data_IF_789046300463
#
_entry.id   IF_789046300463
#
_cell.length_a   1.000
_cell.length_b   1.000
_cell.length_c   1.000
_cell.angle_alpha   90.00
_cell.angle_beta   90.00
_cell.angle_gamma   90.00
#
_symmetry.space_group_name_H-M   'P 1'
#
loop_
_entity.id
_entity.type
_entity.pdbx_description
1 polymer ?
#
# COMPACT_ATOMS: atom_id res chain seq x y z
N UNK A 1 -47.19 68.08 -4.21
CA UNK A 1 -47.89 67.43 -2.29
C UNK A 1 -47.97 68.80 -1.31
N UNK A 2 -49.41 68.83 -1.24
CA UNK A 2 -49.95 69.52 -0.28
C UNK A 2 -49.66 68.67 1.31
N UNK A 3 -49.93 70.22 1.95
CA UNK A 3 -49.33 69.31 3.66
C UNK A 3 -50.37 68.33 3.56
N UNK A 4 -50.19 66.79 4.07
CA UNK A 4 -50.61 66.08 4.57
C UNK A 4 -50.73 64.77 3.52
N UNK A 5 -50.70 65.26 2.10
CA UNK A 5 -50.47 64.38 0.78
C UNK A 5 -49.62 63.24 1.42
N UNK A 6 -49.95 62.16 1.05
CA UNK A 6 -48.86 60.76 0.80
C UNK A 6 -49.19 60.50 -0.55
N UNK A 7 -48.00 60.09 -1.47
CA UNK A 7 -47.44 59.25 -2.48
C UNK A 7 -47.14 57.73 -2.30
N UNK A 8 -47.68 56.99 -2.89
CA UNK A 8 -47.38 55.42 -2.79
C UNK A 8 -46.89 54.97 -4.11
N UNK A 9 -45.39 54.78 -4.12
CA UNK A 9 -45.41 54.06 -5.40
C UNK A 9 -44.69 52.53 -5.13
N UNK A 10 -45.20 51.86 -6.05
CA UNK A 10 -45.20 50.63 -5.86
C UNK A 10 -44.68 50.00 -7.11
N UNK A 11 -43.33 48.73 -6.43
CA UNK A 11 -42.30 48.31 -8.06
C UNK A 11 -41.89 46.97 -7.29
N UNK A 12 -42.33 45.94 -8.25
CA UNK A 12 -41.29 44.65 -8.23
C UNK A 12 -40.01 44.35 -8.31
N UNK A 13 -38.90 43.74 -7.89
CA UNK A 13 -38.17 43.53 -8.12
C UNK A 13 -38.43 41.36 -8.27
N UNK A 14 -37.05 41.37 -9.37
CA UNK A 14 -36.92 40.15 -9.13
C UNK A 14 -35.72 39.86 -8.35
N UNK A 15 -35.57 38.41 -7.30
CA UNK A 15 -34.51 38.00 -7.12
C UNK A 15 -33.48 37.73 -8.01
N UNK A 16 -32.16 37.32 -7.88
CA UNK A 16 -31.04 37.49 -8.50
C UNK A 16 -31.06 35.67 -8.64
N UNK A 17 -30.36 35.32 -9.81
CA UNK A 17 -30.36 33.70 -10.01
C UNK A 17 -29.71 33.17 -8.82
N UNK A 18 -29.77 31.84 -8.22
CA UNK A 18 -29.06 31.13 -7.36
C UNK A 18 -27.45 31.00 -7.92
N UNK A 19 -27.15 31.19 -8.70
CA UNK A 19 -25.61 31.37 -9.13
C UNK A 19 -25.13 32.60 -8.64
N UNK A 20 -25.50 33.78 -8.27
CA UNK A 20 -25.45 34.93 -8.34
C UNK A 20 -25.94 34.59 -6.58
N UNK A 21 -26.89 34.39 -5.71
CA UNK A 21 -26.86 34.51 -4.42
C UNK A 21 -26.02 33.39 -3.76
N UNK A 22 -25.61 32.12 -4.30
CA UNK A 22 -24.67 31.01 -3.97
C UNK A 22 -23.69 31.75 -3.15
N UNK A 23 -22.92 33.34 -4.05
CA UNK A 23 -21.67 33.71 -3.00
C UNK A 23 -21.88 34.34 -1.97
N UNK A 24 -23.45 34.52 -1.83
CA UNK A 24 -23.51 35.18 -0.05
C UNK A 24 -23.63 34.09 1.07
N UNK A 25 -22.90 34.29 1.61
CA UNK A 25 -23.28 33.59 3.13
C UNK A 25 -24.69 33.37 3.66
N UNK A 26 -25.36 32.44 4.43
CA UNK A 26 -26.41 32.04 4.40
C UNK A 26 -26.89 33.33 5.49
N UNK A 27 -28.06 33.79 6.20
CA UNK A 27 -28.31 35.12 6.57
C UNK A 27 -27.77 35.99 6.06
N UNK A 28 -27.79 36.14 4.87
CA UNK A 28 -27.41 37.63 4.53
C UNK A 28 -28.08 38.36 4.22
N UNK A 29 -28.15 39.79 5.18
CA UNK A 29 -28.84 40.69 5.41
C UNK A 29 -28.67 41.45 3.62
N UNK A 30 -29.84 41.42 2.97
CA UNK A 30 -30.26 42.32 1.59
C UNK A 30 -30.74 43.47 2.02
N UNK A 31 -30.13 44.95 2.14
CA UNK A 31 -30.61 46.19 1.88
C UNK A 31 -31.30 46.95 1.08
N UNK A 32 -32.90 47.35 0.95
CA UNK A 32 -32.85 48.39 0.09
C UNK A 32 -33.59 48.98 0.59
N UNK A 33 -32.61 50.55 0.07
CA UNK A 33 -32.88 52.11 0.45
C UNK A 33 -33.88 52.67 -0.08
N UNK A 34 -34.37 53.40 0.03
CA UNK A 34 -34.79 54.40 -0.21
C UNK A 34 -34.54 56.33 0.20
N UNK A 35 -34.55 56.94 -1.13
CA UNK A 35 -33.86 58.32 -0.38
C UNK A 35 -34.47 59.24 -0.94
N UNK A 36 -35.50 60.46 0.15
CA UNK A 36 -35.78 61.56 -0.64
C UNK A 36 -35.44 62.83 -0.02
N UNK A 37 -34.95 63.62 -0.34
CA UNK A 37 -34.64 65.03 -0.09
C UNK A 37 -33.42 64.90 1.56
N UNK A 38 -32.96 64.03 1.63
CA UNK A 38 -32.02 63.79 2.76
C UNK A 38 -32.57 62.65 3.78
N UNK A 39 -33.92 62.18 3.50
CA UNK A 39 -34.28 61.46 4.32
C UNK A 39 -34.12 59.91 3.70
N UNK A 40 -33.77 58.79 4.64
CA UNK A 40 -33.63 57.44 4.06
C UNK A 40 -34.69 56.74 5.47
N UNK A 41 -35.12 55.59 4.24
CA UNK A 41 -36.15 54.32 4.58
C UNK A 41 -34.87 53.00 4.16
N UNK A 42 -35.22 51.90 4.57
CA UNK A 42 -34.50 51.38 4.52
C UNK A 42 -35.16 50.09 5.18
N UNK A 43 -35.43 48.90 3.79
CA UNK A 43 -35.88 47.56 4.29
C UNK A 43 -34.97 46.45 4.56
N UNK A 44 -35.26 45.50 5.08
CA UNK A 44 -34.11 44.28 5.08
C UNK A 44 -34.78 43.41 4.60
N UNK A 45 -34.50 42.46 3.74
CA UNK A 45 -34.91 41.27 3.43
C UNK A 45 -33.39 40.16 3.30
N UNK A 46 -33.86 39.17 4.30
CA UNK A 46 -32.61 38.05 4.91
C UNK A 46 -32.93 36.97 3.47
N UNK A 47 -31.68 36.88 3.04
CA UNK A 47 -31.06 35.79 2.36
C UNK A 47 -31.24 34.33 3.06
N UNK A 48 -31.63 33.62 2.93
CA UNK A 48 -31.39 32.39 3.71
C UNK A 48 -31.42 31.08 2.90
N UNK A 49 -30.25 30.07 2.87
CA UNK A 49 -29.94 29.07 1.38
C UNK A 49 -30.73 28.25 2.56
N UNK A 50 -31.81 27.46 1.48
CA UNK A 50 -32.20 26.13 2.18
C UNK A 50 -31.72 25.19 2.80
N UNK A 51 -31.52 25.07 4.39
CA UNK A 51 -31.46 23.66 5.25
C UNK A 51 -31.89 22.45 4.40
N UNK A 52 -30.95 21.71 3.83
CA UNK A 52 -30.71 20.45 3.59
C UNK A 52 -30.37 19.33 3.70
N UNK A 53 -30.78 17.96 3.97
CA UNK A 53 -30.15 17.31 4.40
C UNK A 53 -30.20 16.19 3.69
N UNK A 54 -28.87 15.43 3.57
CA UNK A 54 -29.00 14.59 2.69
C UNK A 54 -27.86 13.24 3.36
N UNK A 55 -28.70 11.78 3.01
CA UNK A 55 -28.77 10.92 3.48
C UNK A 55 -28.48 9.62 2.65
N UNK A 56 -27.36 8.71 2.41
CA UNK A 56 -26.98 7.95 1.77
C UNK A 56 -27.01 6.67 2.34
N UNK A 57 -27.35 5.28 2.12
CA UNK A 57 -27.11 3.85 2.38
C UNK A 57 -26.93 2.86 1.57
N UNK A 58 -26.61 2.16 1.43
CA UNK A 58 -26.48 0.18 0.80
C UNK A 58 -27.17 -0.33 1.54
N UNK A 59 -27.98 -1.00 0.55
CA UNK A 59 -28.69 -2.61 1.72
C UNK A 59 -27.58 -3.98 2.07
N UNK A 60 -26.26 -3.44 1.55
CA UNK A 60 -25.10 -4.58 1.53
C UNK A 60 -23.86 -3.61 2.18
N UNK A 61 -23.03 -4.22 3.35
CA UNK A 61 -21.88 -3.26 3.44
C UNK A 61 -20.95 -3.99 3.31
N UNK A 62 -20.95 -5.88 3.36
CA UNK A 62 -19.93 -6.76 2.79
C UNK A 62 -20.43 -7.24 1.42
N UNK A 63 -19.61 -6.92 0.66
CA UNK A 63 -19.99 -7.73 -1.16
C UNK A 63 -18.66 -8.63 -1.63
N UNK A 64 -18.83 -9.32 -2.92
CA UNK A 64 -18.80 -9.86 -3.47
C UNK A 64 -18.60 -9.33 -5.40
N UNK A 65 -17.78 -9.69 -5.59
CA UNK A 65 -17.71 -9.20 -7.35
C UNK A 65 -18.72 -9.96 -8.27
N UNK A 66 -19.46 -9.24 -8.70
CA UNK A 66 -20.26 -9.57 -9.32
C UNK A 66 -21.71 -8.96 -8.79
N UNK A 67 -21.85 -8.68 -7.28
CA UNK A 67 -22.75 -8.54 -6.38
C UNK A 67 -23.43 -6.79 -6.86
N UNK A 68 -24.73 -7.47 -6.51
CA UNK A 68 -26.11 -6.08 -7.27
C UNK A 68 -26.16 -5.58 -5.61
N UNK A 69 -25.50 -3.93 -5.78
CA UNK A 69 -25.72 -3.52 -4.30
C UNK A 69 -26.76 -1.76 -4.42
N UNK A 70 -28.07 -2.14 -3.80
CA UNK A 70 -29.34 -0.72 -3.68
C UNK A 70 -28.40 0.01 -3.04
N UNK A 71 -27.98 1.72 -3.43
CA UNK A 71 -28.42 2.35 -2.92
C UNK A 71 -29.58 3.38 -2.79
N UNK A 72 -29.80 3.85 -1.34
CA UNK A 72 -30.78 4.50 -1.06
C UNK A 72 -30.26 5.96 -0.64
N UNK A 73 -30.82 7.02 -1.56
CA UNK A 73 -30.55 8.37 -1.24
C UNK A 73 -31.29 9.07 -1.00
N UNK A 74 -31.76 10.10 0.11
CA UNK A 74 -33.19 10.42 0.89
C UNK A 74 -32.25 12.07 0.90
N UNK A 75 -33.56 13.04 0.25
CA UNK A 75 -32.85 14.15 0.55
C UNK A 75 -34.51 14.62 1.17
N UNK A 76 -34.03 15.91 2.08
CA UNK A 76 -35.16 16.49 2.51
C UNK A 76 -35.00 17.76 3.02
N UNK A 77 -35.99 18.83 2.70
CA UNK A 77 -35.97 20.17 2.66
C UNK A 77 -36.49 20.24 4.28
N UNK A 78 -35.55 20.94 5.29
CA UNK A 78 -35.52 21.59 6.17
C UNK A 78 -36.88 22.40 6.48
N UNK A 79 -36.83 23.46 5.43
CA UNK A 79 -37.25 24.48 5.67
C UNK A 79 -38.74 24.78 5.49
N UNK A 80 -39.53 25.77 5.59
CA UNK A 80 -41.12 25.88 5.92
C UNK A 80 -41.60 26.70 4.61
N UNK A 81 -40.85 26.52 3.36
CA UNK A 81 -40.76 26.78 2.30
C UNK A 81 -39.95 26.23 1.07
N UNK A 82 -40.55 26.46 -0.75
CA UNK A 82 -39.79 25.65 -1.71
C UNK A 82 -38.55 26.21 -1.75
N UNK A 83 -38.10 24.82 -1.79
CA UNK A 83 -36.55 25.44 -2.51
C UNK A 83 -36.25 25.78 -3.59
N UNK A 84 -34.83 26.33 -3.96
CA UNK A 84 -35.15 25.85 -5.65
C UNK A 84 -34.54 24.80 -6.48
N UNK A 85 -34.23 24.52 -7.64
CA UNK A 85 -33.63 23.22 -8.48
C UNK A 85 -32.84 22.23 -7.55
N UNK A 86 -32.87 21.73 -7.22
CA UNK A 86 -32.50 20.58 -6.62
C UNK A 86 -31.58 19.15 -7.86
N UNK A 87 -30.10 19.35 -7.89
CA UNK A 87 -29.79 18.41 -8.35
C UNK A 87 -28.27 17.71 -7.58
N UNK A 88 -28.65 16.33 -8.05
CA UNK A 88 -27.84 15.70 -7.07
C UNK A 88 -26.39 15.04 -7.58
N UNK A 89 -25.77 15.08 -7.92
CA UNK A 89 -24.20 14.33 -8.62
C UNK A 89 -24.01 13.56 -7.59
N UNK A 90 -23.81 12.30 -8.31
CA UNK A 90 -23.36 11.10 -7.28
C UNK A 90 -22.11 10.66 -7.97
N UNK A 91 -21.01 10.67 -7.31
CA UNK A 91 -19.81 10.00 -8.24
C UNK A 91 -19.28 8.41 -7.97
N UNK A 92 -19.32 7.56 -8.53
CA UNK A 92 -19.25 6.31 -8.48
C UNK A 92 -17.96 5.99 -8.10
N UNK A 93 -17.51 5.57 -7.29
CA UNK A 93 -16.05 4.91 -7.39
C UNK A 93 -15.33 3.99 -8.66
N UNK A 94 -14.32 3.63 -9.17
CA UNK A 94 -14.10 2.31 -9.62
C UNK A 94 -14.19 1.15 -8.77
N UNK A 95 -14.91 0.27 -9.61
CA UNK A 95 -15.32 -1.28 -9.11
C UNK A 95 -17.06 -0.92 -8.90
N UNK A 96 -17.72 0.44 -8.98
CA UNK A 96 -18.95 0.07 -9.50
C UNK A 96 -19.31 0.54 -10.22
N UNK A 97 -20.52 -0.07 -11.11
CA UNK A 97 -21.05 -0.17 -11.96
C UNK A 97 -22.77 0.38 -12.46
N UNK A 98 -22.81 1.71 -12.56
CA UNK A 98 -24.89 1.37 -12.54
C UNK A 98 -25.40 0.59 -13.19
N UNK A 99 -26.39 0.06 -13.07
CA UNK A 99 -27.18 -0.69 -13.76
C UNK A 99 -28.68 -0.14 -14.11
N UNK A 100 -29.25 0.53 -12.95
CA UNK A 100 -30.40 0.67 -13.27
C UNK A 100 -31.23 1.62 -11.62
N UNK A 101 -32.11 2.81 -12.00
CA UNK A 101 -33.03 3.01 -11.02
C UNK A 101 -34.20 2.43 -10.61
N UNK A 102 -34.49 2.39 -9.43
CA UNK A 102 -35.95 1.65 -8.77
C UNK A 102 -36.51 2.56 -8.72
N UNK A 103 -37.87 2.58 -10.13
CA UNK A 103 -39.41 3.75 -9.62
C UNK A 103 -39.95 2.82 -8.36
N UNK A 104 -41.31 3.62 -7.63
CA UNK A 104 -41.99 3.49 -6.84
C UNK A 104 -42.86 2.28 -6.66
N UNK A 105 -42.67 1.69 -8.13
CA UNK A 105 -44.18 0.83 -8.63
C UNK A 105 -42.53 -0.92 -8.21
N UNK A 106 -41.40 -0.69 -8.20
CA UNK A 106 -40.28 -1.69 -8.27
C UNK A 106 -39.97 -1.92 -9.55
N UNK A 107 -40.50 -1.26 -10.56
CA UNK A 107 -39.95 -1.15 -12.00
C UNK A 107 -38.52 -1.07 -12.40
N UNK A 108 -37.35 -1.63 -12.49
CA UNK A 108 -35.77 -0.99 -12.95
C UNK A 108 -35.94 -0.14 -14.58
N UNK A 109 -35.44 1.18 -14.24
CA UNK A 109 -35.36 2.09 -15.03
C UNK A 109 -33.87 2.54 -15.09
N UNK A 110 -34.00 2.94 -16.63
CA UNK A 110 -32.33 2.97 -17.34
C UNK A 110 -31.76 4.42 -16.76
N UNK A 111 -32.62 5.07 -17.61
CA UNK A 111 -32.83 6.71 -18.25
C UNK A 111 -33.07 7.63 -17.08
N UNK A 112 -34.53 7.82 -17.07
CA UNK A 112 -34.97 8.81 -16.23
C UNK A 112 -36.23 8.04 -15.35
N UNK A 113 -36.72 8.37 -14.23
CA UNK A 113 -38.54 7.76 -13.57
C UNK A 113 -39.18 8.39 -13.40
N UNK A 114 -40.27 8.13 -12.95
CA UNK A 114 -41.44 9.41 -12.22
C UNK A 114 -41.66 8.59 -11.12
N UNK A 115 -42.30 9.29 -10.14
CA UNK A 115 -42.95 8.47 -8.84
C UNK A 115 -41.69 8.05 -8.25
N UNK A 116 -40.51 9.03 -7.47
CA UNK A 116 -40.50 8.69 -6.28
C UNK A 116 -40.91 8.55 -5.18
N UNK A 117 -40.74 7.47 -4.25
CA UNK A 117 -41.38 7.59 -3.26
C UNK A 117 -41.22 8.65 -2.01
N UNK A 118 -41.60 9.44 -2.14
CA UNK A 118 -41.33 10.13 -0.82
C UNK A 118 -42.15 9.56 0.46
N UNK A 119 -41.88 9.02 1.34
CA UNK A 119 -42.78 8.45 2.56
C UNK A 119 -43.39 9.44 3.44
N UNK A 120 -43.70 11.01 3.02
CA UNK A 120 -44.46 11.96 3.61
C UNK A 120 -44.52 13.10 2.40
N UNK A 121 -45.23 12.55 1.71
CA UNK A 121 -44.84 13.26 0.36
C UNK A 121 -46.70 13.77 0.26
N UNK A 122 -46.38 15.25 0.11
CA UNK A 122 -47.74 15.71 -0.18
C UNK A 122 -48.24 15.07 -1.32
N UNK A 123 -47.39 15.32 -2.77
CA UNK A 123 -47.34 14.78 -3.93
C UNK A 123 -47.21 13.04 -4.16
N UNK A 124 -48.19 12.58 -4.78
CA UNK A 124 -48.04 11.11 -4.88
C UNK A 124 -46.83 11.09 -5.73
N UNK A 125 -46.44 11.67 -6.68
CA UNK A 125 -45.25 11.44 -7.61
C UNK A 125 -44.32 12.82 -7.70
N UNK A 126 -42.93 12.21 -8.15
CA UNK A 126 -42.26 13.35 -8.62
C UNK A 126 -41.54 12.22 -9.71
N UNK A 127 -41.24 13.20 -10.90
CA UNK A 127 -40.24 13.13 -11.81
C UNK A 127 -38.96 12.82 -11.00
N UNK A 128 -38.27 12.44 -11.80
CA UNK A 128 -36.29 12.52 -11.04
C UNK A 128 -35.79 11.95 -12.95
N UNK A 129 -35.14 13.09 -13.19
CA UNK A 129 -34.30 13.14 -14.34
C UNK A 129 -33.19 12.33 -13.99
N UNK A 130 -32.68 11.32 -15.01
CA UNK A 130 -31.59 10.98 -14.51
C UNK A 130 -30.41 11.05 -16.11
N UNK A 131 -29.29 11.38 -15.36
CA UNK A 131 -28.72 11.28 -16.54
C UNK A 131 -27.25 10.52 -16.02
N UNK A 132 -26.73 9.81 -16.86
CA UNK A 132 -25.65 8.93 -16.75
C UNK A 132 -24.10 9.24 -17.57
N UNK A 133 -23.05 9.58 -16.89
CA UNK A 133 -22.47 10.05 -17.76
C UNK A 133 -20.60 9.39 -16.82
N UNK A 134 -20.21 8.34 -18.03
CA UNK A 134 -19.73 7.12 -17.01
C UNK A 134 -19.69 6.81 -16.13
N UNK A 135 -19.27 7.62 -14.87
CA UNK A 135 -19.38 6.98 -12.90
C UNK A 135 -19.76 8.19 -13.05
N UNK A 136 -20.18 9.06 -13.20
CA UNK A 136 -20.87 10.48 -12.76
C UNK A 136 -22.45 10.19 -13.31
N UNK A 137 -23.49 10.26 -11.96
CA UNK A 137 -24.78 10.10 -12.25
C UNK A 137 -25.33 11.43 -11.39
N UNK A 138 -26.31 12.01 -12.52
CA UNK A 138 -26.99 13.80 -12.26
C UNK A 138 -28.66 12.50 -11.94
N UNK A 139 -28.72 13.61 -10.75
CA UNK A 139 -30.22 13.40 -10.40
C UNK A 139 -30.98 14.53 -10.65
N UNK A 140 -31.93 14.62 -11.32
CA UNK A 140 -32.64 16.05 -11.40
C UNK A 140 -33.90 16.36 -10.71
N UNK A 141 -34.27 16.70 -9.23
CA UNK A 141 -35.68 16.65 -8.27
C UNK A 141 -36.76 18.04 -8.74
N UNK A 142 -36.10 19.00 -9.45
CA UNK A 142 -36.74 20.10 -9.53
C UNK A 142 -36.71 20.53 -8.00
N UNK A 143 -37.85 21.56 -8.01
CA UNK A 143 -37.75 22.05 -6.10
C UNK A 143 -38.59 21.29 -5.16
N UNK A 144 -38.14 20.91 -4.42
CA UNK A 144 -38.83 20.29 -2.78
C UNK A 144 -39.53 21.11 -2.63
N UNK A 145 -40.90 20.78 -2.14
CA UNK A 145 -42.12 21.93 -1.04
C UNK A 145 -41.30 21.86 0.02
N UNK A 146 -41.80 22.44 1.26
CA UNK A 146 -41.77 22.40 2.13
C UNK A 146 -41.68 21.49 3.16
N UNK A 147 -41.19 21.01 3.79
CA UNK A 147 -40.57 19.94 4.50
C UNK A 147 -40.32 18.21 3.71
N UNK A 148 -40.80 18.69 2.87
CA UNK A 148 -40.41 17.13 1.43
C UNK A 148 -39.50 16.60 1.33
N UNK A 149 -39.95 15.02 1.97
CA UNK A 149 -38.49 14.30 1.72
C UNK A 149 -38.73 13.34 0.56
N UNK A 150 -37.69 13.09 -0.27
CA UNK A 150 -37.39 12.72 -1.22
C UNK A 150 -36.32 11.28 -1.05
N UNK A 151 -36.96 10.38 -1.60
CA UNK A 151 -35.96 9.25 -1.59
C UNK A 151 -35.92 8.54 -3.11
N UNK A 152 -34.73 8.41 -3.49
CA UNK A 152 -33.61 7.67 -4.74
C UNK A 152 -33.16 6.60 -4.36
N UNK A 153 -33.67 5.10 -5.03
CA UNK A 153 -33.00 4.20 -5.09
C UNK A 153 -32.54 3.69 -6.63
N UNK A 154 -31.44 3.26 -6.42
CA UNK A 154 -30.48 2.98 -7.84
C UNK A 154 -29.22 1.66 -7.46
N UNK A 155 -29.02 0.50 -8.61
CA UNK A 155 -28.60 -0.71 -8.33
C UNK A 155 -27.16 -0.35 -8.95
N UNK A 156 -26.27 -0.32 -8.64
CA UNK A 156 -24.86 -0.68 -8.87
C UNK A 156 -24.75 -2.20 -8.75
N UNK A 157 -23.59 -2.25 -9.93
CA UNK A 157 -22.64 -3.70 -10.00
C UNK A 157 -21.84 -3.25 -9.44
N UNK A 158 -20.87 -4.54 -8.86
CA UNK A 158 -19.42 -4.47 -8.15
C UNK A 158 -18.32 -5.12 -9.51
N UNK A 159 -17.84 -4.03 -9.89
CA UNK A 159 -16.70 -4.65 -10.86
C UNK A 159 -15.21 -4.60 -10.46
N UNK A 160 -14.55 -5.77 -9.93
CA UNK A 160 -13.06 -5.94 -9.48
C UNK A 160 -12.02 -5.07 -10.29
N UNK A 161 -12.82 -6.12 -11.70
CA UNK A 161 -11.61 -5.96 -12.48
C UNK A 161 -11.40 -4.70 -13.05
N UNK A 162 -12.06 -3.48 -13.03
CA UNK A 162 -11.55 -2.25 -12.73
C UNK A 162 -10.50 -1.68 -11.95
N UNK A 163 -10.16 -2.50 -10.85
CA UNK A 163 -9.38 -1.96 -9.60
C UNK A 163 -8.33 -2.19 -9.58
N UNK A 164 -7.71 -1.61 -8.68
CA UNK A 164 -5.81 -2.33 -8.76
C UNK A 164 -6.11 -3.90 -7.96
N UNK A 165 -4.78 -4.15 -8.29
CA UNK A 165 -4.91 -5.57 -6.90
C UNK A 165 -4.51 -4.95 -5.53
N UNK A 166 -5.30 -5.33 -4.80
CA UNK A 166 -5.47 -5.51 -3.53
C UNK A 166 -6.22 -6.03 -2.58
N UNK A 167 -5.16 -6.25 -1.36
CA UNK A 167 -6.05 -7.35 0.04
C UNK A 167 -7.83 -7.35 0.11
N UNK A 168 -7.99 -6.27 0.02
CA UNK A 168 -9.43 -5.67 0.82
C UNK A 168 -9.36 -4.31 -0.31
N UNK A 169 -10.39 -4.06 -0.10
CA UNK A 169 -11.52 -2.66 -1.17
C UNK A 169 -12.79 -2.16 -0.20
N UNK A 170 -12.34 -1.10 -0.25
CA UNK A 170 -13.31 0.02 0.79
C UNK A 170 -13.73 0.52 -0.63
N UNK A 171 -15.08 0.51 -1.24
CA UNK A 171 -15.83 1.54 -2.13
C UNK A 171 -16.44 2.61 -1.46
N UNK A 172 -16.13 4.14 -1.45
CA UNK A 172 -16.72 5.15 -1.08
C UNK A 172 -17.35 5.20 -2.11
N UNK A 173 -18.44 5.37 -1.85
CA UNK A 173 -19.43 6.16 -3.47
C UNK A 173 -20.57 7.51 -2.45
N UNK A 174 -19.89 8.91 -2.73
CA UNK A 174 -20.16 9.95 -2.67
C UNK A 174 -21.12 10.47 -3.60
N UNK A 175 -22.10 11.10 -2.88
CA UNK A 175 -23.16 12.47 -3.47
C UNK A 175 -23.81 13.61 -3.15
N UNK A 176 -23.65 14.62 -3.90
CA UNK A 176 -23.27 15.97 -3.24
C UNK A 176 -24.36 16.90 -3.71
N UNK A 177 -25.33 17.43 -3.13
CA UNK A 177 -26.09 18.58 -3.78
C UNK A 177 -25.47 20.03 -4.16
N UNK A 178 -26.14 20.11 -5.40
CA UNK A 178 -25.65 21.37 -6.18
C UNK A 178 -26.03 22.44 -5.61
N UNK A 179 -26.88 22.92 -5.00
CA UNK A 179 -27.28 23.71 -4.15
C UNK A 179 -27.11 24.10 -2.67
N UNK A 180 -27.10 23.20 -1.68
CA UNK A 180 -26.44 22.98 -0.60
C UNK A 180 -24.99 22.97 -0.39
N UNK A 181 -24.49 22.20 -1.33
CA UNK A 181 -23.24 21.83 -1.00
C UNK A 181 -22.89 20.78 -0.29
N UNK A 182 -24.32 20.24 0.62
CA UNK A 182 -24.45 18.94 1.12
C UNK A 182 -23.71 17.99 -0.01
N UNK A 183 -22.63 17.16 1.24
CA UNK A 183 -22.90 16.15 0.63
C UNK A 183 -22.61 15.27 1.89
N UNK A 184 -23.04 13.46 1.27
CA UNK A 184 -22.38 12.27 2.01
C UNK A 184 -22.29 11.10 1.32
N UNK A 185 -21.19 10.13 1.95
CA UNK A 185 -20.98 8.89 1.49
C UNK A 185 -21.23 7.85 2.15
N UNK A 186 -21.48 7.06 1.33
CA UNK A 186 -21.58 5.04 1.90
C UNK A 186 -20.34 4.57 1.08
N UNK A 187 -20.14 3.84 2.44
CA UNK A 187 -18.82 2.87 2.17
C UNK A 187 -19.32 1.52 1.82
N UNK A 188 -18.95 0.89 1.01
CA UNK A 188 -19.40 -0.76 1.32
C UNK A 188 -17.67 -1.64 0.98
N UNK A 189 -17.33 -2.58 1.92
CA UNK A 189 -16.20 -3.63 1.40
C UNK A 189 -16.60 -4.47 0.57
N UNK A 190 -15.99 -4.64 -0.34
CA UNK A 190 -15.32 -5.68 -1.19
C UNK A 190 -14.43 -6.86 -0.80
N UNK A 191 -15.19 -7.94 -0.66
CA UNK A 191 -13.96 -9.60 -0.17
C UNK A 191 -13.36 -9.56 -1.76
N UNK A 192 -11.99 -9.99 -1.47
CA UNK A 192 -11.26 -10.28 -2.45
C UNK A 192 -11.80 -11.96 -2.38
N UNK A 193 -12.02 -12.82 -3.47
CA UNK A 193 -12.13 -14.16 -3.57
C UNK A 193 -11.25 -15.15 -3.33
N UNK A 194 -10.13 -14.28 -4.04
CA UNK A 194 -9.01 -15.22 -3.63
C UNK A 194 -8.09 -15.09 -2.79
N UNK A 195 -8.02 -16.64 -2.47
CA UNK A 195 -7.20 -16.66 -1.02
C UNK A 195 -5.59 -17.85 -1.85
N UNK A 196 -4.62 -17.45 -0.93
CA UNK A 196 -3.20 -17.99 -1.12
C UNK A 196 -2.89 -19.16 -0.15
N UNK A 197 -2.65 -20.56 -0.28
CA UNK A 197 -2.13 -21.08 0.28
C UNK A 197 -0.81 -21.38 0.09
N UNK A 198 0.48 -21.00 0.99
CA UNK A 198 1.95 -21.55 0.44
C UNK A 198 2.53 -22.94 1.24
N UNK A 199 3.13 -23.71 1.42
CA UNK A 199 3.44 -24.68 1.85
C UNK A 199 5.30 -25.12 1.57
N UNK A 200 5.74 -25.60 2.71
CA UNK A 200 7.05 -26.50 1.88
C UNK A 200 7.16 -27.60 2.64
N UNK A 201 7.40 -28.61 2.08
CA UNK A 201 7.04 -29.97 2.28
C UNK A 201 5.92 -30.57 2.25
N UNK A 202 4.70 -29.61 2.10
CA UNK A 202 3.36 -30.14 2.87
C UNK A 202 2.94 -29.22 4.23
N UNK A 203 3.81 -28.58 4.84
CA UNK A 203 3.93 -28.03 6.07
C UNK A 203 3.58 -26.49 5.89
N UNK A 204 3.53 -25.70 7.05
CA UNK A 204 2.97 -24.21 7.22
C UNK A 204 4.98 -23.78 7.37
N UNK A 205 5.84 -24.65 7.40
CA UNK A 205 7.15 -23.77 7.26
C UNK A 205 7.88 -23.62 8.38
N UNK A 206 9.36 -23.14 8.89
CA UNK A 206 10.01 -23.59 10.05
C UNK A 206 10.76 -24.60 10.00
N UNK A 207 10.63 -25.55 9.27
CA UNK A 207 11.68 -26.60 9.06
C UNK A 207 13.27 -26.27 8.64
N UNK A 208 14.16 -27.21 8.91
CA UNK A 208 15.69 -26.95 9.01
C UNK A 208 15.98 -28.16 7.88
N UNK A 209 16.85 -27.04 6.70
CA UNK A 209 17.52 -27.96 5.81
C UNK A 209 18.50 -27.97 5.65
N UNK A 210 19.93 -28.17 5.44
CA UNK A 210 20.91 -28.40 5.02
C UNK A 210 21.39 -27.77 3.87
N UNK A 211 22.70 -26.73 3.60
CA UNK A 211 23.05 -26.43 2.45
C UNK A 211 22.52 -27.33 1.13
N UNK A 212 22.24 -26.71 -0.03
CA UNK A 212 21.96 -27.74 -1.06
C UNK A 212 20.84 -28.53 -1.00
N UNK A 213 20.55 -28.87 0.44
CA UNK A 213 19.61 -30.12 0.18
C UNK A 213 18.07 -29.77 -0.35
N UNK A 214 17.35 -30.64 -0.84
CA UNK A 214 16.45 -30.20 -1.88
C UNK A 214 14.74 -29.94 -1.00
N UNK A 215 14.29 -28.91 -1.23
CA UNK A 215 12.84 -29.08 -0.58
C UNK A 215 12.03 -28.71 -1.34
N UNK A 216 10.77 -28.86 -1.43
CA UNK A 216 9.20 -28.65 -2.09
C UNK A 216 8.42 -27.23 -1.33
N UNK A 217 8.40 -26.16 -2.42
CA UNK A 217 7.09 -25.42 -1.86
C UNK A 217 5.60 -26.13 -2.85
N UNK A 218 4.81 -25.77 -1.83
CA UNK A 218 3.25 -25.57 -2.97
C UNK A 218 2.90 -24.67 -2.32
N UNK A 219 1.95 -24.01 -3.82
CA UNK A 219 1.00 -22.94 -3.57
C UNK A 219 -0.21 -23.20 -4.17
N UNK A 220 -1.25 -23.26 -3.38
CA UNK A 220 -2.45 -23.40 -4.01
C UNK A 220 -3.11 -21.99 -3.60
N UNK A 221 -4.05 -21.83 -4.91
CA UNK A 221 -4.68 -20.53 -5.72
C UNK A 221 -6.04 -20.96 -5.65
N UNK A 222 -7.00 -19.96 -4.71
CA UNK A 222 -8.34 -21.04 -4.48
C UNK A 222 -9.33 -19.12 -5.26
N UNK A 223 -10.05 -19.52 -6.00
CA UNK A 223 -11.25 -18.49 -6.42
C UNK A 223 -12.43 -19.07 -5.05
N UNK A 224 -12.74 -18.69 -3.77
CA UNK A 224 -13.57 -18.84 -3.02
C UNK A 224 -14.89 -19.03 -3.55
N UNK A 225 -15.46 -17.96 -4.41
CA UNK A 225 -16.91 -17.37 -4.83
C UNK A 225 -17.54 -18.04 -6.34
N UNK A 226 -18.47 -17.83 -6.42
CA UNK A 226 -19.43 -18.90 -6.91
C UNK A 226 -20.02 -17.98 -8.59
N UNK A 227 -19.84 -17.09 -8.70
CA UNK A 227 -20.39 -15.81 -9.43
C UNK A 227 -19.61 -15.05 -10.77
N UNK A 228 -18.50 -15.08 -10.99
CA UNK A 228 -17.56 -14.82 -11.85
C UNK A 228 -16.28 -15.01 -11.93
N UNK A 229 -15.74 -15.57 -13.20
CA UNK A 229 -14.71 -15.27 -13.84
C UNK A 229 -13.71 -14.03 -13.39
N UNK A 230 -12.89 -14.35 -12.39
CA UNK A 230 -11.77 -13.53 -12.02
C UNK A 230 -10.68 -12.96 -12.74
N UNK A 231 -11.41 -11.58 -13.27
CA UNK A 231 -9.84 -10.74 -13.65
C UNK A 231 -9.74 -10.54 -15.14
N UNK A 232 -10.26 -9.66 -15.98
CA UNK A 232 -10.50 -9.60 -17.23
C UNK A 232 -8.95 -9.53 -17.69
N UNK A 233 -7.71 -8.97 -16.86
CA UNK A 233 -6.24 -8.92 -17.46
C UNK A 233 -5.66 -10.51 -17.19
N UNK A 234 -6.49 -11.03 -16.55
CA UNK A 234 -5.83 -12.10 -16.45
C UNK A 234 -4.64 -11.77 -14.57
N UNK A 235 -5.03 -13.35 -14.15
CA UNK A 235 -4.16 -12.62 -12.77
C UNK A 235 -2.75 -13.69 -12.83
N UNK A 236 -2.05 -13.20 -12.10
CA UNK A 236 -0.62 -13.70 -11.92
C UNK A 236 -0.06 -14.33 -10.95
N UNK A 237 0.47 -15.43 -10.60
CA UNK A 237 1.04 -15.81 -9.25
C UNK A 237 2.56 -15.41 -9.19
N UNK A 238 3.01 -14.56 -7.87
CA UNK A 238 4.43 -13.72 -7.82
C UNK A 238 4.49 -14.92 -6.47
N UNK A 239 6.17 -15.50 -6.50
CA UNK A 239 6.98 -15.96 -5.74
C UNK A 239 7.85 -15.35 -5.61
N UNK A 240 8.17 -14.67 -4.35
CA UNK A 240 9.53 -13.93 -3.74
C UNK A 240 10.46 -14.72 -3.04
N UNK A 241 11.41 -15.30 -3.66
CA UNK A 241 12.11 -16.05 -3.05
C UNK A 241 13.20 -15.63 -2.62
N UNK A 242 13.68 -15.33 -1.11
CA UNK A 242 14.92 -14.32 -0.80
C UNK A 242 16.23 -14.71 -1.18
N UNK A 243 17.11 -13.99 -0.85
CA UNK A 243 18.75 -14.14 -1.37
C UNK A 243 18.97 -15.58 -0.43
N UNK A 244 19.65 -16.59 -1.29
CA UNK A 244 20.28 -17.55 -0.54
C UNK A 244 19.47 -18.88 -0.94
N UNK A 245 17.76 -18.66 -1.26
CA UNK A 245 16.82 -19.94 -1.59
C UNK A 245 16.55 -19.38 -3.09
N UNK A 246 17.07 -20.82 -3.44
CA UNK A 246 17.00 -20.82 -5.07
C UNK A 246 16.13 -22.18 -5.47
N UNK A 247 15.40 -21.98 -6.72
CA UNK A 247 14.71 -22.56 -7.34
C UNK A 247 16.03 -24.09 -7.84
N UNK A 248 15.74 -24.99 -7.84
CA UNK A 248 16.49 -26.66 -8.17
C UNK A 248 17.11 -26.02 -9.60
N UNK A 249 18.21 -26.20 -9.68
CA UNK A 249 19.29 -26.60 -10.30
C UNK A 249 18.52 -27.17 -12.19
N UNK A 250 17.72 -28.37 -11.70
CA UNK A 250 16.89 -28.88 -12.78
C UNK A 250 15.92 -27.89 -13.59
N UNK A 251 15.43 -26.70 -13.28
CA UNK A 251 15.16 -25.60 -13.98
C UNK A 251 15.94 -24.96 -14.55
N UNK A 252 16.67 -24.99 -15.91
CA UNK A 252 17.55 -23.82 -16.56
C UNK A 252 16.80 -22.96 -16.82
N UNK A 253 17.84 -21.56 -16.84
CA UNK A 253 17.42 -20.32 -17.34
C UNK A 253 17.32 -19.95 -18.35
N UNK A 254 16.48 -19.43 -19.14
CA UNK A 254 16.56 -18.91 -20.77
C UNK A 254 15.91 -17.68 -20.91
N UNK A 255 16.57 -17.20 -21.90
CA UNK A 255 16.44 -15.90 -22.42
C UNK A 255 15.50 -15.63 -23.92
N UNK A 256 14.99 -14.69 -24.26
CA UNK A 256 14.32 -13.90 -25.51
C UNK A 256 15.10 -14.70 -26.67
N UNK A 257 15.22 -15.06 -27.43
CA UNK A 257 16.27 -15.80 -28.55
C UNK A 257 16.81 -14.53 -29.31
N UNK A 258 15.31 -13.60 -29.48
CA UNK A 258 15.45 -12.37 -30.14
C UNK A 258 15.19 -11.30 -29.10
N UNK A 259 15.79 -10.77 -29.12
CA UNK A 259 16.25 -9.67 -27.95
C UNK A 259 14.27 -8.80 -28.17
N UNK A 260 13.82 -8.00 -27.27
CA UNK A 260 13.02 -7.62 -27.45
C UNK A 260 11.55 -8.08 -28.08
N UNK A 261 12.00 -9.54 -28.44
CA UNK A 261 10.23 -10.13 -28.63
C UNK A 261 9.34 -10.50 -27.65
N UNK A 262 9.88 -10.45 -26.48
CA UNK A 262 9.38 -11.24 -24.93
C UNK A 262 9.08 -10.17 -23.87
N UNK A 263 9.32 -9.28 -24.24
CA UNK A 263 8.92 -8.08 -23.41
C UNK A 263 7.75 -7.69 -22.96
N UNK A 264 6.62 -8.29 -23.47
CA UNK A 264 5.33 -7.80 -22.96
C UNK A 264 4.42 -9.19 -22.91
N UNK A 265 5.12 -10.19 -23.10
CA UNK A 265 4.27 -11.64 -23.40
C UNK A 265 5.09 -13.26 -22.68
N UNK A 266 4.25 -13.99 -22.92
CA UNK A 266 5.46 -15.40 -22.01
C UNK A 266 5.82 -15.79 -23.89
N UNK A 267 6.34 -16.81 -23.87
CA UNK A 267 7.17 -17.53 -24.88
C UNK A 267 5.84 -18.44 -25.04
N UNK A 268 5.50 -18.37 -26.85
CA UNK A 268 4.65 -19.58 -27.01
C UNK A 268 4.92 -21.22 -27.21
N UNK A 269 6.47 -21.14 -27.30
CA UNK A 269 7.14 -22.33 -27.47
C UNK A 269 8.73 -22.64 -27.43
N UNK A 270 9.33 -23.34 -27.15
CA UNK A 270 10.76 -23.45 -26.97
C UNK A 270 11.50 -23.02 -27.50
N UNK A 271 10.98 -22.72 -29.39
CA UNK A 271 12.09 -22.20 -30.44
C UNK A 271 12.30 -20.44 -30.43
N UNK A 272 11.32 -20.00 -29.47
CA UNK A 272 11.21 -18.39 -28.92
C UNK A 272 12.80 -17.98 -27.88
N UNK A 273 12.51 -19.32 -27.36
CA UNK A 273 13.96 -19.32 -26.33
C UNK A 273 15.75 -19.79 -26.26
N UNK A 274 16.35 -19.48 -25.74
CA UNK A 274 17.68 -19.90 -25.96
C UNK A 274 17.84 -19.85 -24.42
N UNK A 275 18.69 -21.12 -24.12
CA UNK A 275 19.30 -21.24 -22.64
C UNK A 275 20.20 -20.15 -22.24
N UNK A 276 20.36 -20.04 -21.30
CA UNK A 276 21.63 -18.41 -20.49
C UNK A 276 22.53 -19.37 -20.45
N UNK A 277 22.73 -20.78 -19.92
CA UNK A 277 24.20 -21.21 -19.60
C UNK A 277 24.50 -20.60 -18.24
N UNK A 278 23.83 -19.95 -17.26
CA UNK A 278 24.25 -19.64 -16.30
C UNK A 278 23.32 -19.96 -14.85
N UNK A 279 23.76 -20.24 -13.67
CA UNK A 279 23.59 -21.19 -12.66
C UNK A 279 22.38 -19.67 -11.85
N UNK A 280 21.50 -20.28 -11.19
CA UNK A 280 21.07 -19.64 -10.46
C UNK A 280 21.94 -18.12 -9.74
N UNK A 281 22.43 -18.70 -8.88
CA UNK A 281 23.64 -17.57 -8.27
C UNK A 281 24.23 -16.34 -8.92
N UNK A 282 24.52 -17.05 -9.93
CA UNK A 282 25.01 -16.41 -11.22
C UNK A 282 24.02 -15.01 -12.25
N UNK A 283 23.04 -15.85 -11.84
CA UNK A 283 22.00 -14.71 -12.74
C UNK A 283 21.46 -13.56 -11.34
N UNK A 284 21.57 -14.25 -9.99
CA UNK A 284 21.17 -13.15 -9.14
C UNK A 284 22.50 -11.97 -9.09
N UNK A 285 23.43 -12.73 -9.02
CA UNK A 285 24.70 -11.47 -8.59
C UNK A 285 25.49 -11.33 -9.65
N UNK A 286 25.47 -11.66 -10.94
CA UNK A 286 26.41 -11.59 -11.59
C UNK A 286 25.51 -10.56 -13.16
N UNK A 287 24.46 -10.49 -13.03
CA UNK A 287 23.85 -10.37 -14.57
C UNK A 287 23.67 -8.60 -14.64
N UNK A 288 24.27 -8.37 -15.26
CA UNK A 288 23.94 -6.92 -15.66
C UNK A 288 22.76 -6.44 -16.70
N UNK A 289 22.33 -7.46 -17.60
CA UNK A 289 21.53 -7.55 -18.33
C UNK A 289 19.80 -7.36 -17.64
N UNK A 290 19.28 -6.44 -18.43
CA UNK A 290 17.85 -5.93 -17.95
C UNK A 290 16.95 -6.79 -18.72
N UNK A 291 17.62 -7.85 -19.20
CA UNK A 291 16.50 -8.72 -20.28
C UNK A 291 15.72 -9.05 -19.54
N UNK A 292 14.71 -9.36 -20.03
CA UNK A 292 13.50 -10.84 -19.54
C UNK A 292 13.68 -12.06 -20.15
N UNK A 293 13.55 -12.78 -18.80
CA UNK A 293 14.08 -14.26 -18.52
C UNK A 293 13.21 -15.09 -18.22
N UNK A 294 13.05 -16.28 -18.44
CA UNK A 294 12.11 -17.15 -18.11
C UNK A 294 12.84 -18.43 -17.25
N UNK A 295 12.02 -19.36 -16.95
CA UNK A 295 12.22 -20.99 -16.55
C UNK A 295 11.01 -22.03 -16.88
N UNK A 296 11.30 -23.10 -17.29
CA UNK A 296 10.25 -23.97 -17.08
C UNK A 296 9.99 -24.58 -15.71
N UNK A 297 9.19 -24.74 -15.20
CA UNK A 297 8.67 -25.34 -14.16
C UNK A 297 7.53 -26.15 -14.50
N UNK A 298 7.89 -27.37 -14.33
CA UNK A 298 6.26 -28.56 -14.64
C UNK A 298 5.67 -28.45 -15.89
N UNK A 299 6.78 -28.08 -16.82
CA UNK A 299 6.70 -27.32 -18.38
C UNK A 299 5.78 -26.36 -18.13
N UNK A 300 5.41 -25.61 -17.48
CA UNK A 300 4.90 -24.19 -17.65
C UNK A 300 6.05 -22.97 -17.91
N UNK A 301 6.06 -22.07 -18.50
CA UNK A 301 6.92 -20.41 -18.63
C UNK A 301 6.83 -19.78 -17.69
N UNK A 302 7.53 -19.96 -16.61
CA UNK A 302 7.93 -18.57 -15.49
C UNK A 302 9.08 -17.99 -15.90
N UNK A 303 8.13 -16.36 -15.50
CA UNK A 303 8.88 -15.37 -15.63
C UNK A 303 9.80 -15.35 -14.47
N UNK A 304 11.02 -14.75 -14.94
CA UNK A 304 12.31 -14.74 -13.41
C UNK A 304 12.49 -13.55 -13.54
N UNK A 305 12.25 -12.58 -12.26
CA UNK A 305 13.02 -10.95 -12.01
C UNK A 305 13.91 -11.41 -10.94
N UNK A 306 14.67 -10.45 -10.96
CA UNK A 306 15.40 -10.18 -9.48
C UNK A 306 14.69 -9.10 -8.77
N UNK A 307 14.78 -8.92 -7.57
CA UNK A 307 14.41 -8.00 -6.76
C UNK A 307 15.26 -7.84 -5.40
N UNK A 308 15.14 -6.51 -5.32
CA UNK A 308 16.31 -6.04 -4.07
C UNK A 308 14.70 -5.98 -2.75
N UNK A 309 15.78 -6.91 -1.76
CA UNK A 309 15.41 -7.17 -0.68
C UNK A 309 15.66 -5.98 0.07
N UNK A 310 14.29 -4.96 0.48
CA UNK A 310 14.83 -3.61 1.57
C UNK A 310 15.44 -4.16 2.88
N UNK A 311 16.10 -3.31 3.47
CA UNK A 311 16.16 -3.54 5.14
C UNK A 311 15.97 -4.58 5.72
N UNK A 312 16.90 -5.21 5.93
CA UNK A 312 17.51 -6.43 7.23
C UNK A 312 17.85 -6.15 8.15
N UNK A 313 16.89 -5.91 9.60
CA UNK A 313 17.33 -5.56 10.80
C UNK A 313 18.04 -4.05 10.62
N UNK A 314 17.21 -3.35 9.99
CA UNK A 314 18.22 -1.97 9.77
C UNK A 314 18.89 -1.20 9.26
N UNK A 315 20.06 -2.60 8.57
CA UNK A 315 20.78 -1.93 7.76
C UNK A 315 20.26 -2.17 6.37
N UNK A 316 20.70 -1.40 5.37
CA UNK A 316 20.53 -1.27 4.27
C UNK A 316 21.44 -2.26 3.25
N UNK A 317 20.71 -3.43 3.09
CA UNK A 317 21.20 -4.49 2.61
C UNK A 317 21.17 -4.33 1.29
N UNK A 318 21.79 -3.05 0.28
CA UNK A 318 21.90 -2.58 -1.05
C UNK A 318 22.35 -4.04 -1.85
N UNK A 319 22.60 -5.37 -1.61
CA UNK A 319 23.62 -5.85 -1.88
C UNK A 319 22.81 -7.34 -2.34
N UNK A 320 21.56 -7.38 -1.74
CA UNK A 320 21.13 -8.94 -1.62
C UNK A 320 19.49 -8.71 -2.44
N UNK A 321 19.78 -9.38 -3.78
CA UNK A 321 19.34 -9.70 -4.70
C UNK A 321 18.22 -11.21 -4.76
N UNK A 322 17.02 -11.65 -4.47
CA UNK A 322 15.95 -12.07 -4.41
C UNK A 322 15.74 -12.52 -6.06
N UNK A 323 14.97 -13.88 -5.78
CA UNK A 323 14.20 -13.70 -6.88
C UNK A 323 12.96 -13.72 -6.92
N UNK A 324 12.34 -13.16 -8.29
CA UNK A 324 10.88 -13.56 -8.24
C UNK A 324 10.48 -14.33 -9.27
N UNK A 325 9.71 -15.47 -9.22
CA UNK A 325 8.98 -16.38 -10.39
C UNK A 325 7.70 -15.64 -10.55
N UNK A 326 6.93 -15.79 -11.66
CA UNK A 326 6.11 -15.26 -12.26
C UNK A 326 5.33 -16.21 -12.84
N UNK A 327 4.17 -16.57 -12.36
CA UNK A 327 3.27 -17.22 -13.32
C UNK A 327 1.77 -17.15 -14.05
N UNK A 328 1.74 -16.68 -14.65
CA UNK A 328 0.50 -16.30 -15.66
C UNK A 328 -0.64 -17.62 -15.04
N UNK A 329 -1.51 -16.83 -14.85
CA UNK A 329 -2.24 -17.96 -14.43
C UNK A 329 -3.78 -18.07 -14.88
N UNK A 330 -4.42 -16.14 -15.52
CA UNK A 330 -5.07 -16.03 -16.26
C UNK A 330 -6.40 -16.02 -15.53
N UNK A 331 -7.79 -16.19 -16.15
CA UNK A 331 -9.05 -15.93 -15.26
C UNK A 331 -9.33 -17.24 -14.55
N UNK A 332 -9.87 -17.22 -13.63
CA UNK A 332 -10.33 -18.01 -12.81
C UNK A 332 -11.31 -18.26 -12.52
N UNK A 333 -12.18 -18.97 -12.42
CA UNK A 333 -13.97 -19.61 -12.82
C UNK A 333 -14.08 -20.07 -10.90
N UNK A 334 -15.33 -19.28 -10.87
CA UNK A 334 -15.57 -19.89 -9.64
C UNK A 334 -15.34 -21.34 -9.06
N UNK A 335 -15.03 -21.60 -7.65
CA UNK A 335 -14.25 -22.65 -7.10
C UNK A 335 -13.26 -23.16 -7.99
N UNK A 336 -12.42 -22.58 -8.65
CA UNK A 336 -11.38 -23.19 -9.62
C UNK A 336 -10.53 -23.06 -8.39
N UNK A 337 -9.44 -24.25 -8.39
CA UNK A 337 -7.90 -24.31 -7.74
C UNK A 337 -7.51 -24.54 -8.18
N UNK A 338 -5.86 -23.46 -8.48
CA UNK A 338 -4.86 -24.23 -9.09
C UNK A 338 -3.56 -24.56 -8.33
N UNK A 339 -2.89 -25.10 -8.40
CA UNK A 339 -1.33 -25.68 -7.43
C UNK A 339 -0.46 -25.45 -8.70
N UNK A 340 0.08 -24.74 -7.62
CA UNK A 340 1.97 -24.83 -8.10
C UNK A 340 3.50 -25.31 -7.75
N UNK A 341 4.09 -26.29 -7.96
CA UNK A 341 5.03 -26.70 -7.15
C UNK A 341 6.12 -27.04 -7.63
N UNK A 342 6.96 -26.52 -7.22
CA UNK A 342 8.72 -26.39 -7.38
C UNK A 342 9.67 -27.21 -6.53
N UNK A 343 10.43 -27.33 -6.51
CA UNK A 343 11.93 -27.73 -6.17
C UNK A 343 12.51 -26.45 -5.67
N UNK A 344 13.46 -26.46 -4.52
CA UNK A 344 14.17 -25.27 -4.12
C UNK A 344 15.26 -25.65 -3.09
N UNK A 345 16.34 -25.25 -2.75
CA UNK A 345 17.76 -25.47 -1.86
C UNK A 345 17.98 -24.25 -1.07
N UNK A 346 18.68 -24.12 -0.34
CA UNK A 346 19.17 -23.26 0.31
C UNK A 346 20.67 -23.44 0.10
N UNK A 347 21.20 -22.43 -0.90
CA UNK A 347 22.59 -21.61 -1.24
C UNK A 347 23.47 -20.94 0.00
N UNK A 348 24.60 -21.79 0.18
CA UNK A 348 25.45 -21.42 1.62
C UNK A 348 26.62 -20.72 0.91
N UNK A 349 27.43 -19.69 1.23
CA UNK A 349 28.94 -19.64 0.89
C UNK A 349 29.79 -20.20 1.72
N UNK A 350 31.27 -20.10 1.67
CA UNK A 350 31.83 -20.85 2.43
C UNK A 350 31.67 -20.52 3.66
N UNK A 351 31.56 -19.06 3.86
CA UNK A 351 31.58 -18.31 5.08
C UNK A 351 30.12 -18.47 5.94
N UNK A 352 29.76 -18.71 5.20
CA UNK A 352 27.79 -18.85 6.35
C UNK A 352 28.06 -20.49 6.61
N UNK A 353 28.88 -21.24 5.90
CA UNK A 353 28.93 -22.80 6.34
C UNK A 353 29.78 -22.54 7.33
N UNK A 354 30.74 -22.18 7.66
CA UNK A 354 31.55 -21.79 9.00
C UNK A 354 30.63 -21.50 10.02
N UNK A 355 29.97 -20.81 9.70
CA UNK A 355 29.20 -20.37 11.00
C UNK A 355 27.88 -21.17 12.27
N UNK A 356 28.54 -21.21 13.15
CA UNK A 356 26.90 -21.49 14.28
C UNK A 356 25.74 -21.58 13.89
N UNK A 357 24.68 -21.92 13.89
CA UNK A 357 23.30 -21.39 13.88
C UNK A 357 22.54 -21.51 12.87
N UNK A 358 21.49 -21.64 12.95
CA UNK A 358 20.48 -21.79 11.92
C UNK A 358 20.11 -20.52 11.19
N UNK A 359 20.17 -20.08 9.70
CA UNK A 359 19.17 -18.86 9.37
C UNK A 359 17.81 -19.30 8.71
N UNK A 360 17.34 -18.22 8.95
CA UNK A 360 15.63 -18.16 8.39
C UNK A 360 15.62 -17.42 7.22
N UNK A 361 14.53 -17.82 6.33
CA UNK A 361 14.46 -16.98 5.04
C UNK A 361 12.85 -17.74 4.79
N UNK A 362 12.52 -16.55 4.61
CA UNK A 362 11.09 -15.94 4.06
C UNK A 362 10.68 -15.92 2.85
N UNK A 363 9.61 -17.11 2.41
CA UNK A 363 9.32 -16.59 1.03
C UNK A 363 8.09 -16.54 0.75
N UNK A 364 7.74 -15.61 -0.38
CA UNK A 364 6.09 -15.21 -0.09
C UNK A 364 5.38 -15.25 -1.52
N UNK A 365 4.68 -16.12 -1.84
CA UNK A 365 3.55 -16.21 -2.78
C UNK A 365 2.84 -14.80 -2.93
N UNK A 366 2.20 -14.64 -4.09
CA UNK A 366 1.05 -13.13 -4.01
C UNK A 366 0.53 -13.37 -5.44
N UNK A 367 -0.99 -13.20 -5.00
CA UNK A 367 -2.02 -13.44 -6.22
C UNK A 367 -2.94 -11.91 -5.48
N UNK A 368 -2.95 -11.48 -6.43
CA UNK A 368 -4.10 -10.32 -6.60
C UNK A 368 -4.10 -9.78 -5.25
N UNK A 369 -2.94 -9.40 -4.62
CA UNK A 369 -2.84 -8.49 -3.03
C UNK A 369 -2.93 -9.58 -2.10
N UNK A 370 -3.84 -10.48 -2.36
CA UNK A 370 -3.72 -11.66 -1.40
C UNK A 370 -2.01 -12.32 -0.94
N UNK A 371 -1.92 -12.28 0.11
CA UNK A 371 -0.36 -12.92 -0.08
C UNK A 371 -0.21 -13.75 1.29
N UNK A 372 1.03 -15.01 0.99
CA UNK A 372 1.18 -15.90 1.74
C UNK A 372 2.60 -16.15 1.79
N UNK A 373 3.04 -16.45 3.53
CA UNK A 373 4.59 -16.89 3.66
C UNK A 373 4.74 -17.88 4.21
N UNK A 374 6.20 -18.86 4.09
CA UNK A 374 6.72 -19.77 4.99
C UNK A 374 8.36 -19.15 4.78
N UNK A 375 8.36 -19.93 6.06
CA UNK A 375 9.69 -19.53 6.69
C UNK A 375 10.66 -21.29 6.08
N UNK A 376 11.83 -21.32 5.70
CA UNK A 376 12.55 -22.12 5.66
C UNK A 376 13.69 -21.89 6.74
N UNK A 377 14.69 -22.74 7.63
CA UNK A 377 15.47 -22.70 8.15
C UNK A 377 16.81 -23.17 7.75
N UNK A 378 18.15 -22.34 7.46
CA UNK A 378 19.41 -23.23 6.65
C UNK A 378 20.29 -23.85 7.94
N UNK A 379 20.90 -25.45 7.90
CA UNK A 379 21.63 -25.06 8.78
C UNK A 379 23.57 -25.17 8.06
N UNK A 380 24.01 -24.61 8.59
CA UNK A 380 25.46 -24.92 8.11
C UNK A 380 25.62 -26.44 7.80
N UNK A 381 26.47 -26.82 6.41
CA UNK A 381 26.85 -27.62 6.78
C UNK A 381 28.41 -27.80 8.21
N UNK A 382 28.52 -28.28 8.80
CA UNK A 382 29.38 -28.45 10.42
C UNK A 382 30.43 -29.03 9.61
N UNK A 383 31.30 -28.41 8.37
CA UNK A 383 32.46 -28.53 8.62
C UNK A 383 33.35 -28.27 9.87
N UNK A 384 33.84 -29.44 10.81
CA UNK A 384 34.83 -29.18 11.86
C UNK A 384 34.92 -28.07 12.64
N UNK A 385 33.85 -28.14 13.35
CA UNK A 385 33.95 -26.35 14.26
C UNK A 385 35.32 -26.32 14.46
N UNK A 386 35.97 -25.40 13.59
CA UNK A 386 37.60 -25.04 13.87
C UNK A 386 37.41 -23.95 15.51
N UNK A 387 37.90 -25.06 16.42
CA UNK A 387 37.86 -23.98 17.56
C UNK A 387 38.76 -22.95 17.41
N UNK A 388 37.47 -21.81 17.05
CA UNK A 388 38.24 -20.47 16.53
C UNK A 388 37.91 -19.31 17.52
N UNK A 389 37.99 -19.96 19.12
CA UNK A 389 37.56 -19.36 19.94
C UNK A 389 38.49 -17.84 20.10
N UNK A 390 37.96 -16.79 20.29
CA UNK A 390 38.84 -15.10 20.19
C UNK A 390 38.71 -14.21 21.35
N UNK A 391 39.61 -14.50 22.36
CA UNK A 391 39.30 -12.91 23.11
C UNK A 391 39.61 -11.76 22.49
N UNK A 392 38.67 -11.15 23.02
CA UNK A 392 39.21 -9.26 22.87
C UNK A 392 39.29 -8.50 24.02
N UNK A 393 40.44 -8.10 24.25
CA UNK A 393 40.49 -7.21 25.44
C UNK A 393 41.04 -5.71 25.30
N UNK A 394 40.08 -4.98 25.89
CA UNK A 394 40.74 -3.50 25.64
C UNK A 394 41.37 -2.78 27.10
N UNK A 395 41.99 -2.21 26.78
CA UNK A 395 43.44 -1.92 27.76
C UNK A 395 43.36 -0.55 27.42
N UNK A 396 43.50 1.13 28.36
CA UNK A 396 44.33 1.72 28.79
C UNK A 396 45.54 1.70 28.92
N UNK A 397 46.42 1.79 28.14
CA UNK A 397 48.06 1.93 28.00
C UNK A 397 48.67 2.98 28.42
N UNK A 398 48.80 4.00 27.83
CA UNK A 398 48.94 5.15 28.66
C UNK A 398 48.42 6.60 28.02
N UNK A 399 48.12 7.17 29.00
CA UNK A 399 47.46 8.82 29.18
C UNK A 399 49.14 9.88 28.99
N UNK A 400 48.96 10.59 27.39
CA UNK A 400 49.71 11.51 27.49
C UNK A 400 49.39 12.73 27.78
N UNK A 401 50.24 13.85 28.22
CA UNK A 401 49.67 15.15 28.41
C UNK A 401 49.90 15.94 26.55
N UNK A 402 49.20 17.18 26.38
CA UNK A 402 49.18 17.62 25.39
C UNK A 402 50.82 17.79 24.72
N UNK A 403 51.60 17.78 25.44
CA UNK A 403 53.09 17.75 24.95
C UNK A 403 54.04 16.59 24.64
N UNK A 404 52.69 15.25 24.39
CA UNK A 404 53.38 14.17 24.73
C UNK A 404 54.38 13.15 25.88
N UNK A 405 53.96 13.92 27.04
CA UNK A 405 54.49 13.57 27.52
C UNK A 405 54.09 11.79 28.70
N UNK A 406 54.40 11.17 29.27
CA UNK A 406 53.83 10.30 29.93
C UNK A 406 53.36 10.88 31.03
N UNK A 407 52.12 10.53 31.38
CA UNK A 407 51.29 11.04 32.98
C UNK A 407 51.48 9.95 33.43
N UNK A 408 51.37 8.59 32.82
CA UNK A 408 51.14 7.36 33.49
C UNK A 408 51.41 6.24 32.88
N UNK A 409 52.15 5.34 33.50
CA UNK A 409 52.96 4.07 32.43
C UNK A 409 52.29 2.83 32.51
N UNK A 410 51.48 2.54 33.02
CA UNK A 410 49.94 1.55 33.24
C UNK A 410 48.62 1.98 34.17
N UNK A 411 47.78 1.59 33.76
CA UNK A 411 46.29 2.77 34.51
C UNK A 411 46.07 0.88 34.76
N UNK A 412 46.22 0.06 35.52
CA UNK A 412 45.46 -1.18 36.21
C UNK A 412 44.04 -1.06 36.25
N UNK A 413 43.82 0.45 36.63
CA UNK A 413 42.25 0.21 37.37
C UNK A 413 41.38 1.66 36.97
N UNK A 414 40.61 1.22 36.37
CA UNK A 414 39.74 2.14 35.58
C UNK A 414 39.19 3.07 36.39
N UNK A 415 38.95 2.96 37.68
CA UNK A 415 38.25 3.99 38.61
C UNK A 415 39.35 5.04 38.88
N UNK A 416 40.72 5.03 38.46
CA UNK A 416 41.79 6.17 38.37
C UNK A 416 41.19 7.33 37.03
N UNK A 417 40.91 6.46 35.72
CA UNK A 417 40.78 7.32 35.13
C UNK A 417 39.56 8.05 35.60
N UNK A 418 38.14 7.51 35.93
CA UNK A 418 36.76 8.16 35.62
C UNK A 418 37.21 9.28 36.71
N UNK A 419 37.93 9.18 38.23
CA UNK A 419 38.45 9.55 38.83
C UNK A 419 38.67 11.29 38.50
N UNK A 420 39.90 11.18 37.53
CA UNK A 420 40.85 11.86 37.02
C UNK A 420 39.99 12.68 35.57
N UNK A 421 38.91 12.11 34.80
CA UNK A 421 37.79 12.73 33.85
C UNK A 421 37.37 13.74 34.74
N UNK A 422 36.61 13.70 35.82
CA UNK A 422 35.39 14.17 36.33
C UNK A 422 36.54 15.49 36.67
N UNK A 423 37.77 15.23 37.42
CA UNK A 423 37.95 16.58 37.93
C UNK A 423 38.71 17.47 36.61
N UNK A 424 38.01 17.58 35.66
CA UNK A 424 38.13 18.62 34.28
C UNK A 424 39.85 18.62 33.81
N UNK A 425 40.93 17.64 34.31
CA UNK A 425 42.02 18.10 34.06
C UNK A 425 42.68 17.39 32.69
N UNK A 426 42.32 16.95 31.51
CA UNK A 426 41.97 15.93 30.30
C UNK A 426 41.60 16.92 28.98
N UNK A 427 41.75 17.99 29.12
CA UNK A 427 40.91 18.93 28.12
C UNK A 427 42.81 18.99 27.31
N UNK A 428 43.06 18.01 25.66
CA UNK A 428 43.43 18.04 25.13
C UNK A 428 44.71 16.69 25.39
N UNK A 429 44.74 16.20 26.22
CA UNK A 429 45.85 14.87 26.44
C UNK A 429 45.19 14.14 25.50
N UNK A 430 45.90 13.14 24.95
CA UNK A 430 46.08 11.46 24.39
C UNK A 430 45.88 10.86 25.72
N UNK A 431 44.72 9.81 24.75
CA UNK A 431 44.76 8.62 25.73
C UNK A 431 45.11 7.08 24.75
N UNK A 432 45.70 6.47 24.64
CA UNK A 432 46.35 5.44 24.11
C UNK A 432 45.85 3.86 24.71
N UNK A 433 45.07 3.43 23.81
CA UNK A 433 44.33 2.45 24.07
C UNK A 433 45.16 0.85 23.33
N UNK A 434 45.29 -0.42 24.14
CA UNK A 434 45.69 -1.45 23.27
C UNK A 434 44.39 -2.34 22.95
N UNK A 435 44.37 -2.68 22.41
CA UNK A 435 43.80 -3.64 21.90
C UNK A 435 44.39 -5.02 21.80
N UNK A 436 44.21 -6.26 22.83
CA UNK A 436 44.67 -7.59 22.78
C UNK A 436 43.41 -8.09 21.88
N UNK A 437 43.58 -9.00 20.70
CA UNK A 437 43.07 -9.86 20.21
C UNK A 437 43.95 -11.41 20.60
N UNK A 438 43.19 -12.54 21.13
CA UNK A 438 44.18 -13.33 21.47
C UNK A 438 43.31 -14.91 20.79
N UNK A 439 43.94 -15.46 20.13
CA UNK A 439 43.39 -16.88 19.67
C UNK A 439 43.79 -17.58 20.59
N UNK A 440 42.43 -18.21 21.27
CA UNK A 440 42.24 -19.13 22.46
C UNK A 440 42.05 -20.62 22.41
N UNK A 441 41.57 -20.58 20.89
CA UNK A 441 40.94 -21.79 20.11
C UNK A 441 42.54 -22.51 19.48
N UNK A 442 42.26 -24.07 18.88
CA UNK A 442 43.44 -24.71 18.18
C UNK A 442 43.31 -24.43 16.66
N UNK A 443 42.60 -23.47 16.41
CA UNK A 443 42.82 -23.55 15.24
C UNK A 443 43.48 -22.30 14.71
N UNK A 444 43.88 -22.23 13.45
CA UNK A 444 44.18 -20.31 12.76
C UNK A 444 43.58 -19.83 12.98
N UNK A 445 43.27 -18.49 13.31
CA UNK A 445 42.32 -17.27 13.22
C UNK A 445 42.81 -16.21 12.33
N UNK A 446 41.69 -15.91 11.15
CA UNK A 446 42.69 -14.70 10.32
C UNK A 446 41.60 -14.15 10.81
N UNK A 447 41.91 -12.51 10.84
CA UNK A 447 40.99 -11.24 11.47
C UNK A 447 41.15 -10.88 9.88
N UNK A 448 40.06 -10.68 9.80
CA UNK A 448 39.32 -9.73 8.86
C UNK A 448 39.37 -8.05 9.18
N UNK A 449 38.32 -8.09 10.15
CA UNK A 449 38.19 -6.58 10.67
C UNK A 449 38.28 -6.56 12.28
N UNK A 450 38.66 -5.41 12.54
CA UNK A 450 38.90 -5.32 14.04
C UNK A 450 37.85 -3.74 13.72
N UNK A 451 36.85 -3.66 14.78
CA UNK A 451 36.60 -2.16 14.83
C UNK A 451 36.52 -2.11 16.45
N UNK A 452 36.68 -0.59 15.99
CA UNK A 452 36.71 0.41 17.55
C UNK A 452 35.66 1.42 17.81
N UNK A 453 34.49 1.32 18.78
CA UNK A 453 33.37 1.83 18.74
C UNK A 453 33.96 2.88 19.83
N UNK A 454 34.43 4.17 19.40
CA UNK A 454 34.64 5.51 20.13
C UNK A 454 33.50 6.04 20.84
N UNK A 455 33.03 6.57 22.08
CA UNK A 455 32.35 7.04 22.83
C UNK A 455 32.18 8.54 22.49
N UNK A 456 31.35 9.44 22.35
CA UNK A 456 31.21 10.75 21.95
C UNK A 456 32.51 11.32 23.70
N UNK A 457 32.78 12.05 22.63
CA UNK A 457 33.67 13.21 23.13
C UNK A 457 35.64 12.64 22.97
N UNK A 458 35.87 11.57 22.54
CA UNK A 458 36.98 10.85 21.90
C UNK A 458 36.81 11.15 20.10
N UNK A 459 38.33 11.80 20.05
CA UNK A 459 38.80 11.86 18.66
C UNK A 459 40.23 11.17 18.17
N UNK A 460 39.77 10.22 16.85
CA UNK A 460 40.90 9.41 16.67
C UNK A 460 41.75 10.20 16.10
N UNK A 461 43.48 9.96 16.36
CA UNK A 461 44.60 10.54 16.30
C UNK A 461 45.24 9.78 15.35
N UNK A 462 45.23 8.33 15.67
CA UNK A 462 46.59 7.63 14.78
C UNK A 462 46.43 6.49 15.37
N UNK A 463 47.39 5.37 14.59
CA UNK A 463 47.92 4.04 15.16
C UNK A 463 49.01 4.20 15.25
N UNK A 464 49.46 3.71 16.81
CA UNK A 464 51.10 3.57 17.06
C UNK A 464 51.36 2.03 17.01
N UNK A 465 52.14 1.77 15.38
CA UNK A 465 52.34 0.36 15.24
C UNK A 465 53.50 -0.22 16.66
N UNK A 466 52.96 -0.90 16.89
CA UNK A 466 53.76 -1.81 18.69
C UNK A 466 54.63 -2.44 17.55
N UNK A 467 56.06 -1.92 18.70
CA UNK A 467 57.45 -2.89 18.03
C UNK A 467 57.34 -4.23 17.41
N UNK A 468 56.95 -4.33 16.39
CA UNK A 468 57.14 -6.38 15.80
C UNK A 468 56.05 -7.03 14.89
N UNK A 469 54.95 -6.15 14.81
CA UNK A 469 54.16 -6.97 13.79
C UNK A 469 53.85 -5.88 12.29
N UNK A 470 54.23 -6.03 11.48
CA UNK A 470 54.07 -5.49 9.70
C UNK A 470 51.96 -5.93 9.86
N UNK A 471 51.18 -4.84 9.90
CA UNK A 471 49.57 -5.20 9.50
C UNK A 471 49.99 -5.27 8.09
#
# INVERSE_FOLDING_TARGET
MKAGEKAEFTFAVNVKSQEELAKYPNNTSIHNKASYKGKDSTITVIYKKPELTIDKSSDKKNVKNGDLVTYTVTIENKEDYQTIEQILEDTLPKGLVFQYIIDKNGNQVTESATDFVAPNAVAASRYVGLQVDGKKLTFSLGRLNAKEKVTIKYVCKVDLNELPEAADYDLVNHITSNSSGESTGETIEVENPITVDKKVNGGEGGETFKAEELFKYSITITNADGDAAYKKGGLSLTDDMPYHVFPSDEYKIYKAKQAGTLNSRYPKNDEELVEAGISWKEYVENISDWGTYYTKINGEYVQIKRYWIGKSNGINISAHKGIRLIWKIGTMSPGEVIEKEFNAYIYMDDKENEQTGTFTYTNSATVNGMKDTVTVKGEPEGKKKLDQAVDVQKSVWAILDQFHQWKTSQLKDKSIFSKSVNEGNYLGNYVIYNITVTNTGEDPVHIDTLEDHMADGLEYVGIRPSLGYTL
#
